data_IF_953087390704
#
_entry.id   IF_953087390704
#
_cell.length_a   1.000
_cell.length_b   1.000
_cell.length_c   1.000
_cell.angle_alpha   90.00
_cell.angle_beta   90.00
_cell.angle_gamma   90.00
#
_symmetry.space_group_name_H-M   'P 1'
#
loop_
_entity.id
_entity.type
_entity.pdbx_description
1 polymer ?
#
# COMPACT_ATOMS: atom_id res chain seq x y z
N UNK A 1 17.20 12.85 -27.36
CA UNK A 1 15.82 13.36 -27.56
C UNK A 1 14.78 12.31 -27.62
N UNK A 2 15.16 11.13 -28.39
CA UNK A 2 14.55 9.68 -28.22
C UNK A 2 13.70 9.00 -26.79
N UNK A 3 15.20 9.11 -26.21
CA UNK A 3 15.25 8.07 -25.07
C UNK A 3 14.68 9.12 -23.74
N UNK A 4 14.77 10.19 -24.52
CA UNK A 4 13.30 11.45 -23.38
C UNK A 4 12.24 11.40 -23.55
N UNK A 5 12.07 11.21 -24.92
CA UNK A 5 10.82 10.98 -25.50
C UNK A 5 9.64 9.60 -25.11
N UNK A 6 10.81 8.27 -25.06
CA UNK A 6 10.35 7.17 -24.47
C UNK A 6 10.13 7.17 -23.28
N UNK A 7 10.38 8.12 -22.24
CA UNK A 7 10.62 7.95 -20.64
C UNK A 7 9.29 8.42 -20.57
N UNK A 8 8.78 10.06 -20.96
CA UNK A 8 7.98 10.81 -20.82
C UNK A 8 6.65 9.72 -21.33
N UNK A 9 6.51 9.04 -22.08
CA UNK A 9 5.54 8.26 -22.51
C UNK A 9 4.83 7.14 -21.82
N UNK A 10 6.43 6.67 -21.09
CA UNK A 10 6.17 5.77 -20.16
C UNK A 10 5.87 5.96 -18.61
N UNK A 11 6.28 7.60 -18.29
CA UNK A 11 5.62 8.05 -17.35
C UNK A 11 4.15 8.37 -17.55
N UNK A 12 3.35 9.09 -18.74
CA UNK A 12 2.39 9.38 -18.49
C UNK A 12 1.56 8.20 -18.77
N UNK A 13 1.57 7.30 -19.07
CA UNK A 13 0.50 5.29 -19.28
C UNK A 13 0.67 5.24 -18.33
N UNK A 14 1.63 5.69 -17.13
CA UNK A 14 1.67 4.54 -15.60
C UNK A 14 0.94 5.80 -15.08
N UNK A 15 0.87 7.04 -14.86
CA UNK A 15 -0.12 7.73 -14.98
C UNK A 15 -1.53 7.85 -14.78
N UNK A 16 -2.05 7.50 -16.20
CA UNK A 16 -3.22 7.12 -16.63
C UNK A 16 -3.35 5.79 -16.31
N UNK A 17 -3.13 4.95 -16.26
CA UNK A 17 -3.21 3.33 -16.11
C UNK A 17 -3.69 3.55 -14.97
N UNK A 18 -2.69 4.25 -13.62
CA UNK A 18 -3.11 4.42 -11.84
C UNK A 18 -4.41 5.30 -11.44
N UNK A 19 -4.68 6.22 -12.72
CA UNK A 19 -5.82 7.38 -12.46
C UNK A 19 -7.35 6.49 -13.08
N UNK A 20 -7.09 5.61 -13.95
CA UNK A 20 -8.01 4.25 -14.59
C UNK A 20 -8.83 3.44 -13.45
N UNK A 21 -7.64 3.22 -12.85
CA UNK A 21 -7.41 1.98 -11.81
C UNK A 21 -8.48 2.68 -10.70
N UNK A 22 -7.69 3.82 -10.03
CA UNK A 22 -8.29 4.19 -9.09
C UNK A 22 -10.10 4.62 -9.36
N UNK A 23 -10.34 5.33 -10.45
CA UNK A 23 -11.70 5.67 -11.15
C UNK A 23 -12.64 4.48 -11.14
N UNK A 24 -12.12 3.06 -11.74
CA UNK A 24 -12.55 2.28 -11.56
C UNK A 24 -12.77 1.69 -9.88
N UNK A 25 -11.99 1.77 -9.17
CA UNK A 25 -12.22 1.54 -7.80
C UNK A 25 -13.20 1.75 -6.97
N UNK A 26 -13.42 3.36 -7.39
CA UNK A 26 -14.76 3.99 -7.27
C UNK A 26 -15.60 3.76 -7.73
N UNK A 27 -15.92 3.49 -9.04
CA UNK A 27 -17.39 3.35 -9.64
C UNK A 27 -17.96 1.57 -9.56
N UNK A 28 -17.15 1.26 -9.51
CA UNK A 28 -17.58 -0.18 -9.77
C UNK A 28 -17.80 -0.96 -8.55
N UNK A 29 -18.96 -2.03 -8.07
CA UNK A 29 -19.81 -2.19 -6.97
C UNK A 29 -18.48 -3.60 -6.54
N UNK A 30 -18.58 -3.62 -5.17
CA UNK A 30 -17.33 -4.70 -4.94
C UNK A 30 -17.45 -5.94 -5.04
N UNK A 31 -16.86 -6.66 -5.43
CA UNK A 31 -16.61 -8.00 -5.81
C UNK A 31 -16.26 -9.05 -4.78
N UNK A 32 -17.23 -8.69 -3.18
CA UNK A 32 -16.93 -9.25 -2.38
C UNK A 32 -16.93 -11.16 -2.55
N UNK A 33 -15.76 -11.41 -1.82
CA UNK A 33 -15.91 -13.00 -1.51
C UNK A 33 -14.96 -13.13 -0.81
N UNK A 34 -15.21 -14.53 -0.45
CA UNK A 34 -14.66 -15.24 1.40
C UNK A 34 -13.16 -15.17 0.95
N UNK A 35 -12.28 -14.56 1.18
CA UNK A 35 -10.70 -14.30 1.39
C UNK A 35 -9.93 -15.02 1.99
N UNK A 36 -9.36 -15.83 2.18
CA UNK A 36 -8.05 -16.70 2.56
C UNK A 36 -7.15 -16.04 2.92
N UNK A 37 -7.37 -15.91 4.86
CA UNK A 37 -5.36 -15.43 4.78
C UNK A 37 -4.48 -15.58 4.63
N UNK A 38 -3.58 -16.94 4.65
CA UNK A 38 -3.01 -17.17 4.13
C UNK A 38 -2.57 -17.27 2.61
N UNK A 39 -3.77 -17.16 1.85
CA UNK A 39 -3.87 -16.76 -0.04
C UNK A 39 -3.35 -15.54 -0.03
N UNK A 40 -4.35 -14.77 0.52
CA UNK A 40 -4.10 -13.43 0.69
C UNK A 40 -2.41 -12.93 0.63
N UNK A 41 -2.00 -13.66 1.87
CA UNK A 41 -0.56 -13.05 2.47
C UNK A 41 0.52 -13.85 1.31
N UNK A 42 0.14 -15.01 0.83
CA UNK A 42 0.74 -15.59 -0.41
C UNK A 42 0.72 -15.06 -1.62
N UNK A 43 -0.17 -14.83 -1.85
CA UNK A 43 -0.31 -13.53 -3.45
C UNK A 43 -0.02 -12.20 -3.02
N UNK A 44 -0.20 -11.72 -2.00
CA UNK A 44 1.11 -10.34 -1.85
C UNK A 44 2.50 -10.56 -1.76
N UNK A 45 2.68 -11.44 -1.29
CA UNK A 45 4.22 -11.97 -1.22
C UNK A 45 5.10 -12.21 -2.48
N UNK A 46 4.07 -12.80 -3.41
CA UNK A 46 4.51 -13.20 -4.66
C UNK A 46 4.33 -11.87 -5.84
N UNK A 47 3.62 -11.30 -5.30
CA UNK A 47 3.96 -9.74 -6.26
C UNK A 47 4.85 -9.01 -5.80
N UNK A 48 5.33 -9.07 -4.65
CA UNK A 48 6.37 -8.11 -4.25
C UNK A 48 7.99 -8.63 -4.01
N UNK A 49 7.80 -10.11 -4.00
CA UNK A 49 9.06 -10.94 -4.23
C UNK A 49 10.41 -10.00 -4.74
N UNK A 50 10.01 -9.96 -6.08
CA UNK A 50 11.35 -9.25 -7.10
C UNK A 50 11.69 -8.14 -6.34
N UNK A 51 10.73 -7.10 -5.88
CA UNK A 51 11.11 -6.18 -5.36
C UNK A 51 11.78 -5.60 -4.25
N UNK A 52 11.52 -7.17 -3.42
CA UNK A 52 12.48 -7.35 -2.12
C UNK A 52 14.18 -7.59 -2.38
N UNK A 53 14.25 -8.35 -3.10
CA UNK A 53 15.14 -9.53 -3.39
C UNK A 53 16.14 -8.17 -4.29
N UNK A 54 15.48 -7.38 -5.56
CA UNK A 54 16.48 -6.67 -5.85
C UNK A 54 16.65 -5.41 -5.11
N UNK A 55 16.06 -5.43 -4.18
CA UNK A 55 16.20 -4.09 -3.37
C UNK A 55 17.24 -4.54 -2.04
N UNK A 56 17.41 -5.60 -1.92
CA UNK A 56 18.06 -6.54 -0.35
C UNK A 56 17.36 -6.16 0.65
N UNK A 57 16.01 -6.30 0.65
CA UNK A 57 14.97 -5.68 1.97
C UNK A 57 14.73 -7.05 2.49
N UNK A 58 15.34 -7.14 4.03
CA UNK A 58 14.80 -8.64 5.13
C UNK A 58 13.05 -8.06 5.04
N UNK A 59 11.88 -8.91 5.03
CA UNK A 59 10.87 -8.95 4.89
C UNK A 59 10.42 -9.73 5.72
N UNK A 60 9.37 -9.51 6.93
CA UNK A 60 8.98 -10.65 7.63
C UNK A 60 7.22 -10.43 7.41
N UNK A 61 6.55 -11.16 8.01
CA UNK A 61 5.29 -11.14 7.92
C UNK A 61 4.42 -11.83 9.56
N UNK A 62 4.16 -10.84 10.20
CA UNK A 62 3.54 -11.44 11.75
C UNK A 62 2.06 -11.18 11.73
N UNK A 63 1.46 -12.61 11.33
CA UNK A 63 0.07 -12.62 11.57
C UNK A 63 -0.33 -12.95 12.88
N UNK A 64 -1.36 -11.94 13.34
CA UNK A 64 -1.72 -12.18 14.93
C UNK A 64 -3.24 -12.12 14.84
N UNK A 65 -3.79 -12.84 13.52
CA UNK A 65 -5.44 -12.88 13.38
C UNK A 65 -5.68 -14.10 14.29
N UNK A 66 -6.57 -13.83 15.00
CA UNK A 66 -7.68 -15.14 15.17
C UNK A 66 -8.69 -16.16 14.64
N UNK A 67 -8.86 -15.16 13.08
CA UNK A 67 -9.56 -15.71 12.21
C UNK A 67 -8.86 -16.08 10.87
N UNK A 68 -8.94 -16.68 10.41
CA UNK A 68 -8.64 -17.77 9.10
C UNK A 68 -8.70 -17.16 7.85
N UNK A 69 -10.29 -16.37 7.74
CA UNK A 69 -11.15 -15.85 6.20
C UNK A 69 -11.70 -14.73 6.86
N UNK A 70 -12.03 -13.69 5.93
CA UNK A 70 -13.02 -12.83 6.21
C UNK A 70 -13.88 -12.20 4.55
N UNK A 71 -14.87 -11.52 4.87
CA UNK A 71 -14.85 -11.10 3.19
C UNK A 71 -14.69 -9.78 2.95
N UNK A 72 -13.88 -9.55 1.59
CA UNK A 72 -13.71 -8.54 0.93
C UNK A 72 -13.43 -8.92 -0.51
N UNK A 73 -12.84 -7.29 -1.10
CA UNK A 73 -12.55 -7.33 -2.30
C UNK A 73 -11.15 -7.88 -2.43
N UNK A 74 -10.75 -8.84 -2.89
CA UNK A 74 -9.31 -9.65 -3.04
C UNK A 74 -8.46 -8.99 -3.85
N UNK A 75 -9.23 -8.46 -4.89
CA UNK A 75 -8.07 -8.05 -6.12
C UNK A 75 -8.00 -6.53 -5.64
N UNK A 76 -8.55 -5.80 -5.10
CA UNK A 76 -8.42 -4.34 -4.71
C UNK A 76 -7.80 -4.61 -3.15
N UNK A 77 -8.03 -5.50 -2.51
CA UNK A 77 -6.84 -5.50 -1.19
C UNK A 77 -5.24 -5.42 -1.50
N UNK A 78 -5.32 -6.80 -2.44
CA UNK A 78 -3.96 -6.82 -2.79
C UNK A 78 -2.91 -5.86 -3.30
N UNK A 79 -3.63 -4.92 -4.11
CA UNK A 79 -3.59 -4.04 -4.64
C UNK A 79 -3.22 -2.64 -3.73
N UNK A 80 -3.87 -2.81 -2.62
CA UNK A 80 -3.95 -1.84 -1.78
C UNK A 80 -3.02 -1.86 -1.24
N UNK A 81 -2.42 -3.16 -0.74
CA UNK A 81 -1.30 -3.71 0.17
C UNK A 81 0.13 -3.45 -0.71
N UNK A 82 0.04 -3.81 -2.01
CA UNK A 82 1.62 -3.88 -2.79
C UNK A 82 1.32 -2.46 -2.96
N UNK A 83 0.72 -1.46 -2.88
CA UNK A 83 0.96 -0.04 -2.84
C UNK A 83 1.54 0.68 -1.62
N UNK A 84 1.16 0.00 -0.72
CA UNK A 84 1.86 0.71 0.94
C UNK A 84 3.11 -0.04 0.42
N UNK A 85 3.65 -1.20 0.40
CA UNK A 85 4.53 -2.02 0.49
C UNK A 85 5.72 -1.45 -1.10
N UNK A 86 5.35 -0.77 -1.82
CA UNK A 86 6.21 0.15 -2.87
C UNK A 86 6.09 1.31 -2.13
N UNK A 87 5.06 2.04 -1.43
CA UNK A 87 5.52 3.38 -0.90
C UNK A 87 6.79 2.84 0.62
N UNK A 88 6.83 1.76 1.14
CA UNK A 88 8.03 1.47 2.43
C UNK A 88 9.03 1.29 1.71
N UNK A 89 9.35 0.48 0.56
CA UNK A 89 10.07 0.28 -0.53
C UNK A 89 10.96 1.42 -1.32
N UNK A 90 10.26 2.33 -1.30
CA UNK A 90 10.90 4.01 -1.95
C UNK A 90 11.44 4.27 -1.13
N UNK A 91 11.29 4.61 -0.07
CA UNK A 91 11.82 5.47 1.74
C UNK A 91 12.44 4.85 2.00
N UNK A 92 13.05 3.64 1.94
CA UNK A 92 13.98 3.07 2.65
C UNK A 92 15.01 3.37 2.79
N UNK A 93 16.16 3.14 4.02
CA UNK A 93 17.63 3.42 4.51
C UNK A 93 18.33 2.78 2.95
N UNK A 94 19.67 3.07 3.14
CA UNK A 94 20.80 3.10 2.22
C UNK A 94 20.86 0.81 2.54
N UNK A 95 21.53 0.81 4.00
CA UNK A 95 21.57 -0.32 4.59
C UNK A 95 20.50 -0.71 5.44
N UNK A 96 20.77 -2.08 5.84
CA UNK A 96 19.87 -2.86 6.71
C UNK A 96 18.18 -2.29 6.51
N UNK A 97 18.00 -2.15 5.25
CA UNK A 97 16.49 -2.38 4.76
C UNK A 97 16.04 -3.58 5.14
N UNK A 98 14.10 -2.97 6.19
CA UNK A 98 13.54 -3.93 7.06
C UNK A 98 12.00 -3.27 6.89
N UNK A 99 11.45 -4.08 5.96
CA UNK A 99 9.57 -4.18 6.07
C UNK A 99 9.19 -5.37 6.54
N UNK A 100 8.39 -4.74 7.52
CA UNK A 100 7.39 -5.81 8.42
C UNK A 100 5.77 -5.80 8.30
N UNK A 101 4.91 -6.85 7.70
CA UNK A 101 3.46 -6.66 7.15
C UNK A 101 2.96 -7.18 8.87
N UNK A 102 2.15 -6.62 9.23
CA UNK A 102 1.56 -7.04 10.76
C UNK A 102 0.37 -7.37 10.64
N UNK A 103 -0.38 -8.34 10.81
CA UNK A 103 -1.86 -8.41 11.03
C UNK A 103 -2.05 -8.82 12.21
N UNK A 104 -3.31 -7.90 12.60
CA UNK A 104 -4.24 -8.02 13.94
C UNK A 104 -5.43 -7.52 13.66
N UNK A 105 -6.04 -7.84 14.84
CA UNK A 105 -7.68 -7.51 14.71
C UNK A 105 -7.84 -6.95 15.96
N UNK A 106 -9.23 -5.92 16.10
CA UNK A 106 -9.75 -5.40 17.27
C UNK A 106 -10.77 -5.49 16.92
N UNK A 107 -11.57 -5.40 17.34
CA UNK A 107 -13.24 -5.74 18.07
C UNK A 107 -13.72 -5.92 16.43
N UNK A 108 -14.55 -5.59 15.59
CA UNK A 108 -15.19 -5.91 14.23
C UNK A 108 -13.84 -5.53 13.03
N UNK A 109 -12.88 -4.96 13.43
CA UNK A 109 -11.91 -5.07 12.28
C UNK A 109 -10.92 -5.63 12.04
N UNK A 110 -10.28 -5.72 11.15
CA UNK A 110 -8.48 -6.39 10.86
C UNK A 110 -8.21 -5.07 10.13
N UNK A 111 -6.51 -5.38 10.99
CA UNK A 111 -5.76 -4.24 10.50
C UNK A 111 -4.98 -4.82 9.69
N UNK A 112 -4.16 -4.47 8.52
CA UNK A 112 -2.68 -4.30 7.98
C UNK A 112 -1.99 -3.13 8.27
N UNK A 113 -0.88 -3.71 9.01
CA UNK A 113 0.42 -2.55 8.98
C UNK A 113 1.26 -2.80 8.42
N UNK A 114 1.68 -1.64 7.31
CA UNK A 114 3.16 -2.20 6.84
C UNK A 114 3.99 -1.32 7.67
N UNK A 115 4.93 -1.46 7.87
CA UNK A 115 6.33 -0.73 8.61
C UNK A 115 7.31 -1.37 8.07
N UNK A 116 7.75 0.08 7.93
CA UNK A 116 9.19 -0.07 7.20
C UNK A 116 10.33 0.77 8.10
N UNK A 117 11.65 0.70 8.33
CA UNK A 117 12.73 1.12 9.01
C UNK A 117 13.14 2.64 8.37
N UNK A 118 12.84 2.94 6.96
CA UNK A 118 12.75 3.63 6.56
C UNK A 118 12.80 5.47 7.26
N UNK A 119 12.73 6.31 6.25
CA UNK A 119 12.02 7.79 6.41
C UNK A 119 10.85 7.44 7.44
N UNK A 120 10.54 8.80 8.13
CA UNK A 120 9.43 9.15 8.63
C UNK A 120 8.62 10.09 7.73
N UNK A 121 7.18 9.69 7.89
CA UNK A 121 6.64 10.39 7.49
C UNK A 121 6.61 12.25 7.95
N UNK A 122 6.65 12.73 6.98
CA UNK A 122 6.81 14.47 7.23
C UNK A 122 5.10 15.09 7.77
N UNK A 123 5.11 16.03 8.61
CA UNK A 123 3.90 16.03 9.46
C UNK A 123 2.63 16.50 8.23
N UNK A 124 3.46 17.12 6.77
CA UNK A 124 2.50 17.44 5.90
C UNK A 124 2.07 16.16 5.23
N UNK A 125 2.75 14.85 4.98
CA UNK A 125 1.97 13.34 4.50
C UNK A 125 1.26 13.02 5.65
N UNK A 126 1.72 13.37 6.62
CA UNK A 126 1.11 12.40 7.74
C UNK A 126 -0.85 13.17 7.48
N UNK A 127 -1.18 14.43 7.52
CA UNK A 127 -2.19 15.24 7.29
C UNK A 127 -2.54 15.09 5.73
N UNK A 128 -2.04 14.92 5.13
CA UNK A 128 -2.43 15.15 2.99
C UNK A 128 -2.13 14.08 2.49
N UNK A 129 -1.21 13.02 2.82
CA UNK A 129 -0.53 12.20 2.19
C UNK A 129 -1.50 11.24 1.51
N UNK A 130 -3.30 11.18 1.87
CA UNK A 130 -4.02 10.50 1.52
C UNK A 130 -4.78 11.12 0.52
N UNK A 131 -4.59 12.08 -0.02
CA UNK A 131 -5.71 12.96 -0.57
C UNK A 131 -4.72 12.71 -2.02
N UNK A 132 -5.40 12.66 -3.24
CA UNK A 132 -5.19 12.38 -4.75
C UNK A 132 -4.53 13.43 -5.24
N UNK A 133 -3.36 12.61 -5.92
CA UNK A 133 -1.86 13.84 -6.33
C UNK A 133 -1.30 14.58 -5.34
N UNK A 134 -1.27 14.13 -4.05
CA UNK A 134 -0.10 15.05 -2.87
C UNK A 134 1.12 13.97 -3.29
N UNK A 135 2.17 14.50 -3.17
CA UNK A 135 3.58 14.47 -3.68
C UNK A 135 4.36 15.06 -2.85
N UNK A 136 4.92 14.70 -1.93
CA UNK A 136 6.39 15.66 -1.50
C UNK A 136 8.05 15.88 -2.80
N UNK A 137 7.49 14.83 -3.05
CA UNK A 137 8.64 14.90 -4.29
C UNK A 137 8.23 15.15 -5.63
N UNK A 138 8.33 16.19 -6.36
CA UNK A 138 8.51 17.09 -7.34
C UNK A 138 9.63 16.34 -8.15
N UNK A 139 10.95 16.82 -7.70
CA UNK A 139 11.95 16.48 -8.45
C UNK A 139 13.47 15.57 -8.66
N UNK A 140 12.10 14.08 -7.71
CA UNK A 140 13.41 13.11 -7.65
C UNK A 140 12.91 12.08 -9.28
N UNK A 141 12.07 12.53 -10.54
CA UNK A 141 12.17 12.06 -11.43
C UNK A 141 11.46 10.64 -11.64
N UNK A 142 10.97 10.50 -10.44
CA UNK A 142 10.06 9.12 -9.69
C UNK A 142 8.83 9.02 -10.15
N UNK A 143 8.28 8.11 -10.94
CA UNK A 143 7.02 7.86 -11.63
C UNK A 143 5.71 7.74 -10.52
N UNK A 144 5.36 8.38 -9.38
CA UNK A 144 4.68 8.49 -8.48
C UNK A 144 3.98 10.11 -8.26
N UNK A 145 2.32 9.31 -8.86
CA UNK A 145 1.54 10.55 -9.03
C UNK A 145 0.55 10.84 -7.94
N UNK A 146 1.19 10.69 -6.73
CA UNK A 146 0.28 10.50 -6.01
C UNK A 146 -1.35 9.86 -5.48
N UNK A 147 -1.15 9.17 -6.23
CA UNK A 147 -2.40 8.19 -6.19
C UNK A 147 -2.42 7.20 -5.35
N UNK A 148 -1.44 6.65 -5.14
CA UNK A 148 -1.16 5.02 -4.27
C UNK A 148 -2.03 4.99 -2.96
N UNK A 149 -1.26 5.90 -2.28
CA UNK A 149 -1.91 6.30 -0.88
C UNK A 149 -4.10 6.90 -0.84
N UNK A 150 -4.09 7.36 -2.07
CA UNK A 150 -5.52 7.74 -2.44
C UNK A 150 -6.77 6.43 -2.59
N UNK A 151 -5.91 5.66 -3.28
CA UNK A 151 -6.63 4.53 -3.77
C UNK A 151 -6.09 3.65 -2.62
N UNK A 152 -5.61 3.04 -1.83
CA UNK A 152 -5.43 2.77 -0.84
C UNK A 152 -6.53 2.75 0.48
N UNK A 153 -7.00 4.19 0.84
CA UNK A 153 -7.72 4.74 1.61
C UNK A 153 -9.32 4.63 0.60
N UNK A 154 -9.50 4.74 -0.27
CA UNK A 154 -10.57 4.49 -1.48
C UNK A 154 -11.13 3.11 -1.15
N UNK A 155 -9.68 2.35 -1.30
CA UNK A 155 -10.28 1.01 -1.09
C UNK A 155 -10.82 0.86 0.76
N UNK A 156 -10.18 1.07 1.92
CA UNK A 156 -10.15 0.62 2.81
C UNK A 156 -11.85 1.45 3.04
N UNK A 157 -12.29 2.39 2.43
CA UNK A 157 -13.47 3.18 2.99
C UNK A 157 -14.33 2.23 2.34
N UNK A 158 -14.34 1.85 1.26
CA UNK A 158 -15.24 0.70 0.67
C UNK A 158 -15.31 -0.52 1.59
N UNK A 159 -14.70 -1.06 1.92
CA UNK A 159 -14.33 -1.91 2.93
C UNK A 159 -14.90 -1.72 4.54
N UNK A 160 -15.30 -0.70 5.00
CA UNK A 160 -15.89 0.01 6.22
C UNK A 160 -14.60 0.03 6.90
N UNK A 161 -13.23 0.77 6.69
CA UNK A 161 -12.18 0.75 7.62
C UNK A 161 -12.01 2.54 7.26
N UNK A 162 -10.64 2.31 7.30
CA UNK A 162 -9.50 3.45 7.37
C UNK A 162 -7.73 3.34 6.92
N UNK A 163 -7.88 4.34 6.33
CA UNK A 163 -6.03 4.35 6.08
C UNK A 163 -5.87 5.37 7.25
N UNK A 164 -4.59 4.76 8.11
CA UNK A 164 -4.06 5.87 9.06
C UNK A 164 -2.21 5.57 8.43
N UNK A 165 -1.71 7.05 8.90
CA UNK A 165 -0.26 6.80 8.30
C UNK A 165 -0.11 7.20 9.74
N UNK A 166 1.55 6.88 10.67
CA UNK A 166 1.54 7.02 11.68
C UNK A 166 3.70 7.06 11.52
N UNK A 167 4.12 7.38 12.76
CA UNK A 167 5.43 7.61 12.59
C UNK A 167 5.56 6.64 14.09
N UNK A 168 6.07 5.55 14.37
CA UNK A 168 6.14 4.72 15.25
C UNK A 168 7.19 5.57 16.71
N UNK A 169 7.63 5.00 17.67
CA UNK A 169 7.92 5.33 18.63
C UNK A 169 9.65 4.28 18.33
N UNK A 170 9.32 2.88 17.82
CA UNK A 170 10.38 2.21 17.34
C UNK A 170 11.22 2.84 15.98
N UNK A 171 10.81 3.98 15.44
CA UNK A 171 11.76 4.69 14.29
C UNK A 171 10.86 4.54 12.72
N UNK A 172 11.22 4.69 12.01
CA UNK A 172 10.59 4.49 10.66
C UNK A 172 9.01 5.06 10.24
N UNK A 173 8.58 5.03 9.58
CA UNK A 173 7.02 4.61 9.14
C UNK A 173 6.26 3.54 9.36
N UNK A 174 5.16 3.97 9.13
CA UNK A 174 3.88 2.67 9.43
C UNK A 174 2.80 3.16 8.65
N UNK A 175 1.96 2.65 8.28
CA UNK A 175 0.92 2.84 7.10
C UNK A 175 -0.16 1.84 7.79
N UNK A 176 -1.29 1.80 7.76
CA UNK A 176 -1.95 0.90 8.46
C UNK A 176 -3.39 1.10 7.55
N UNK A 177 -4.26 -0.09 7.04
CA UNK A 177 -5.19 -0.26 6.20
C UNK A 177 -6.59 -0.93 7.38
N UNK A 178 -7.49 -0.70 7.34
CA UNK A 178 -8.42 -0.80 8.76
C UNK A 178 -9.41 -1.33 7.63
N UNK A 179 -9.90 -2.56 7.75
CA UNK A 179 -11.90 -3.07 7.05
C UNK A 179 -11.92 -3.83 8.38
N UNK A 180 -13.46 -4.14 8.05
CA UNK A 180 -14.35 -4.97 8.91
C UNK A 180 -14.34 -5.94 8.26
N UNK A 181 -14.78 -6.70 9.41
CA UNK A 181 -14.59 -8.41 8.84
C UNK A 181 -15.86 -9.27 8.10
N UNK A 182 -16.82 -8.11 8.08
CA UNK A 182 -18.19 -8.60 7.57
C UNK A 182 -18.09 -7.82 7.01
N UNK A 183 -18.93 -7.46 5.52
CA UNK A 183 -18.94 -6.51 4.90
C UNK A 183 -20.49 -6.88 5.09
#
# INVERSE_FOLDING_TARGET
>A
YIVSMNNSISVFEGYFNSLISYTRMLSEDRSVKLILVEKLLSELHFEVDDLLNINNIEFSICNRLIITSFYGDEKNLIRALSNLLVNAIRFMPVLDKKIEVILSESGEQIHFEIWNNGERFSDSTLKKGDKLFYTEDYSRGNKHYGIGLAFVKGVAIKHGGNLQLNNPARGGASAIISIKKKI
#
